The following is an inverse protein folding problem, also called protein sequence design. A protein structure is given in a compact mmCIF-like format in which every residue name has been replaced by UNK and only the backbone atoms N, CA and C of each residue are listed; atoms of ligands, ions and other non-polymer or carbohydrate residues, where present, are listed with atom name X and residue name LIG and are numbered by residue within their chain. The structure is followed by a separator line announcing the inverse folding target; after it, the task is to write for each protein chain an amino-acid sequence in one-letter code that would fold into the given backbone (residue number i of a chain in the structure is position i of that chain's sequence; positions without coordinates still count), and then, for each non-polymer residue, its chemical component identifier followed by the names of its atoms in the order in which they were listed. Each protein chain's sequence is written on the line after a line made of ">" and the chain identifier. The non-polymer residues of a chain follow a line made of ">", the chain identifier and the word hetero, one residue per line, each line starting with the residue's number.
data_IF_521216487054
#
_entry.id   IF_521216487054
#
_cell.length_a   1.000
_cell.length_b   1.000
_cell.length_c   1.000
_cell.angle_alpha   90.00
_cell.angle_beta   90.00
_cell.angle_gamma   90.00
#
_symmetry.space_group_name_H-M   'P 1'
#
loop_
_entity.id
_entity.type
_entity.pdbx_description
1 polymer ?
#
# COMPACT_ATOMS: atom_id res chain seq x y z
N UNK A 1 11.60 -13.70 3.09
CA UNK A 1 12.67 -14.13 3.02
C UNK A 1 12.43 -14.79 1.36
N UNK A 2 14.02 -13.89 0.57
CA UNK A 2 14.02 -13.92 -1.01
C UNK A 2 14.89 -15.66 -1.19
N UNK A 3 14.35 -16.52 -1.63
CA UNK A 3 15.08 -17.70 -2.01
C UNK A 3 15.62 -17.38 -3.69
N UNK A 4 17.09 -18.61 -3.67
CA UNK A 4 17.37 -18.31 -5.18
C UNK A 4 16.18 -18.20 -6.42
N UNK A 5 16.67 -18.27 -7.11
CA UNK A 5 15.79 -18.25 -8.25
C UNK A 5 15.61 -19.85 -8.97
N UNK A 6 13.88 -20.57 -9.06
CA UNK A 6 13.93 -22.00 -9.40
C UNK A 6 13.47 -22.37 -8.18
N UNK A 7 13.56 -21.76 -6.76
CA UNK A 7 12.74 -22.34 -5.36
C UNK A 7 11.78 -22.44 -6.05
N UNK A 8 10.63 -23.46 -5.40
CA UNK A 8 9.19 -23.62 -5.36
C UNK A 8 8.87 -22.64 -4.01
N UNK A 9 7.00 -22.69 -3.89
CA UNK A 9 6.73 -22.32 -2.72
C UNK A 9 7.50 -22.61 -1.20
N UNK A 10 7.51 -21.95 -0.34
CA UNK A 10 8.50 -22.28 0.67
C UNK A 10 8.43 -23.43 1.71
N UNK A 11 7.04 -23.71 1.71
CA UNK A 11 6.80 -25.16 2.38
C UNK A 11 7.22 -26.37 1.84
N UNK A 12 6.47 -26.40 0.20
CA UNK A 12 7.55 -27.08 -0.96
C UNK A 12 9.42 -27.10 -0.85
N UNK A 13 9.89 -25.98 -0.88
CA UNK A 13 11.39 -25.82 -0.51
C UNK A 13 11.66 -26.30 0.34
N UNK A 14 11.33 -25.99 2.00
CA UNK A 14 11.62 -26.93 3.09
C UNK A 14 11.82 -27.70 2.84
N UNK A 15 10.75 -28.83 2.82
CA UNK A 15 10.87 -30.35 2.69
C UNK A 15 11.76 -30.49 1.39
N UNK A 16 11.95 -30.22 0.86
CA UNK A 16 13.05 -30.68 -0.28
C UNK A 16 14.53 -30.36 -0.24
N UNK A 17 14.86 -28.94 0.51
CA UNK A 17 15.83 -28.38 0.82
C UNK A 17 16.66 -29.59 1.64
N UNK A 18 17.90 -30.03 1.50
CA UNK A 18 19.19 -30.86 2.42
C UNK A 18 19.61 -30.23 2.61
N UNK A 19 19.98 -28.78 2.92
CA UNK A 19 21.04 -27.62 3.31
C UNK A 19 21.93 -28.12 2.72
N UNK A 20 22.37 -28.62 1.89
CA UNK A 20 24.21 -28.42 1.17
C UNK A 20 25.09 -27.81 1.42
N UNK A 21 24.75 -26.44 1.08
CA UNK A 21 25.29 -25.51 0.43
C UNK A 21 25.64 -25.06 -0.42
N UNK A 22 25.61 -25.95 -1.43
CA UNK A 22 26.10 -26.16 -3.23
C UNK A 22 25.67 -24.98 -3.90
N UNK A 23 24.31 -24.22 -3.66
CA UNK A 23 24.19 -23.63 -4.36
C UNK A 23 24.26 -21.83 -4.06
N UNK A 24 25.25 -22.06 -2.39
CA UNK A 24 25.88 -20.72 -2.02
C UNK A 24 26.92 -20.78 -2.08
N UNK A 25 27.96 -22.16 -2.43
CA UNK A 25 28.96 -22.01 -2.99
C UNK A 25 29.64 -21.44 -4.23
N UNK A 26 28.57 -21.90 -5.26
CA UNK A 26 28.75 -21.92 -6.80
C UNK A 26 28.16 -20.32 -6.65
N UNK A 27 27.78 -19.39 -6.05
CA UNK A 27 27.28 -17.86 -6.60
C UNK A 27 28.01 -17.07 -6.34
N UNK A 28 28.57 -16.86 -7.44
CA UNK A 28 29.51 -15.75 -7.89
C UNK A 28 29.52 -14.24 -7.21
N UNK A 29 28.33 -14.04 -7.25
CA UNK A 29 28.23 -12.89 -6.04
C UNK A 29 28.11 -12.75 -4.58
N UNK A 30 28.59 -14.23 -4.18
CA UNK A 30 28.12 -14.20 -2.89
C UNK A 30 26.71 -14.27 -1.83
N UNK A 31 25.99 -13.47 -2.74
CA UNK A 31 24.37 -12.91 -2.06
C UNK A 31 24.08 -14.40 -1.55
N UNK A 32 23.86 -15.60 -1.93
CA UNK A 32 23.20 -16.34 -1.14
C UNK A 32 24.23 -16.80 -0.10
N UNK A 33 23.38 -16.35 1.22
CA UNK A 33 24.05 -16.79 2.48
C UNK A 33 23.17 -17.78 2.87
N UNK A 34 23.57 -18.44 4.39
CA UNK A 34 23.32 -19.48 4.95
C UNK A 34 22.21 -18.47 6.06
N UNK A 35 21.12 -19.04 6.21
CA UNK A 35 19.86 -18.82 7.05
C UNK A 35 19.90 -18.70 8.68
N UNK A 36 19.71 -17.65 9.23
CA UNK A 36 19.99 -17.76 10.85
C UNK A 36 18.52 -18.01 11.40
N UNK A 37 18.43 -17.54 12.45
CA UNK A 37 17.20 -17.81 13.44
C UNK A 37 15.92 -17.40 12.57
N UNK A 38 16.32 -16.08 12.19
CA UNK A 38 15.31 -15.20 11.93
C UNK A 38 14.56 -15.39 10.59
N UNK A 39 14.70 -16.75 9.97
CA UNK A 39 13.86 -17.80 9.37
C UNK A 39 13.00 -18.85 10.00
N UNK A 40 13.08 -18.74 11.15
CA UNK A 40 12.47 -20.01 12.31
C UNK A 40 13.48 -21.38 11.63
N UNK A 41 13.42 -21.74 12.39
CA UNK A 41 13.62 -23.26 13.02
C UNK A 41 14.30 -24.00 11.82
N UNK A 42 12.89 -24.12 11.07
CA UNK A 42 13.01 -25.12 9.88
C UNK A 42 13.20 -24.53 8.68
N UNK A 43 13.52 -23.08 8.95
CA UNK A 43 14.55 -22.60 7.52
C UNK A 43 16.38 -22.24 7.62
N UNK A 44 16.49 -22.74 9.31
CA UNK A 44 17.62 -22.99 9.84
C UNK A 44 18.81 -23.39 8.37
N UNK A 45 19.98 -22.61 8.60
CA UNK A 45 20.74 -23.09 7.28
C UNK A 45 20.68 -23.74 5.72
N UNK A 46 19.46 -23.22 5.60
CA UNK A 46 18.89 -23.11 4.18
C UNK A 46 19.41 -21.56 3.22
N UNK A 47 19.25 -21.72 2.20
CA UNK A 47 19.76 -20.49 1.33
C UNK A 47 18.77 -19.48 1.72
N UNK A 48 19.09 -18.34 1.16
CA UNK A 48 18.52 -16.93 0.84
C UNK A 48 19.36 -15.86 0.72
N UNK A 49 18.87 -14.87 -0.36
CA UNK A 49 19.14 -13.74 -1.31
C UNK A 49 19.60 -12.89 -0.27
N UNK A 50 20.62 -12.23 -0.23
CA UNK A 50 20.83 -11.00 0.97
C UNK A 50 21.82 -10.02 0.57
N UNK A 51 20.83 -8.99 -0.58
CA UNK A 51 21.69 -8.05 -2.05
C UNK A 51 22.51 -7.69 -1.36
N UNK A 52 22.74 -6.55 -0.01
CA UNK A 52 23.52 -5.85 -0.04
C UNK A 52 24.80 -6.68 0.53
N UNK A 53 25.05 -8.00 0.61
CA UNK A 53 26.32 -9.20 0.23
C UNK A 53 26.72 -9.39 -0.69
N UNK A 54 25.12 -9.39 -1.79
CA UNK A 54 25.56 -9.43 -3.22
C UNK A 54 24.07 -9.87 -3.82
N UNK A 55 24.13 -9.24 -5.19
CA UNK A 55 22.94 -9.46 -6.28
C UNK A 55 22.39 -10.55 -6.50
N UNK A 56 21.36 -11.25 -6.86
CA UNK A 56 21.35 -12.39 -7.98
C UNK A 56 21.37 -11.90 -9.73
N UNK A 57 22.73 -12.19 -9.78
CA UNK A 57 23.18 -12.11 -11.07
C UNK A 57 22.30 -12.14 -12.13
N UNK A 58 22.23 -11.18 -13.03
CA UNK A 58 20.73 -11.35 -14.25
C UNK A 58 20.69 -12.55 -15.20
N UNK A 59 22.61 -12.92 -15.64
CA UNK A 59 22.46 -13.71 -16.49
C UNK A 59 23.21 -14.89 -15.93
N UNK A 60 23.12 -15.02 -14.51
CA UNK A 60 23.35 -16.80 -13.80
C UNK A 60 22.47 -17.38 -13.82
N UNK A 61 22.46 -18.79 -14.14
CA UNK A 61 21.14 -20.36 -13.53
C UNK A 61 22.38 -20.68 -12.15
N UNK A 62 23.10 -20.75 -11.74
CA UNK A 62 24.23 -21.84 -11.48
C UNK A 62 23.52 -22.27 -10.17
N UNK A 63 22.96 -21.54 -9.41
CA UNK A 63 21.95 -22.18 -8.24
C UNK A 63 21.45 -23.36 -8.31
N UNK A 64 20.70 -23.25 -9.40
CA UNK A 64 19.53 -24.01 -10.12
C UNK A 64 20.06 -25.48 -10.61
N UNK A 65 21.53 -25.41 -11.48
CA UNK A 65 21.99 -26.54 -11.92
C UNK A 65 22.70 -27.46 -11.00
N UNK A 66 23.20 -26.59 -9.62
CA UNK A 66 24.09 -27.93 -8.34
C UNK A 66 23.11 -28.27 -7.27
N UNK A 67 22.28 -27.93 -7.69
CA UNK A 67 21.02 -28.11 -6.35
C UNK A 67 20.44 -30.19 -7.06
N UNK A 68 21.18 -30.88 -5.68
CA UNK A 68 21.32 -32.25 -6.28
C UNK A 68 19.72 -32.98 -5.64
N UNK A 69 18.63 -32.00 -4.78
CA UNK A 69 17.57 -32.43 -4.16
C UNK A 69 16.42 -32.27 -4.85
N UNK A 70 16.89 -30.99 -6.39
CA UNK A 70 16.20 -30.45 -7.02
C UNK A 70 15.47 -29.83 -6.11
N UNK A 71 15.73 -28.79 -4.85
CA UNK A 71 14.67 -27.58 -3.95
C UNK A 71 15.07 -26.40 -5.13
N UNK A 72 16.07 -26.29 -5.67
CA UNK A 72 16.40 -24.77 -6.46
C UNK A 72 15.94 -25.94 -7.84
N UNK A 73 14.67 -25.50 -8.55
CA UNK A 73 15.08 -26.04 -10.12
C UNK A 73 15.90 -25.44 -11.04
N UNK A 74 16.36 -26.71 -12.28
CA UNK A 74 17.11 -25.82 -13.09
C UNK A 74 16.68 -25.06 -14.23
N UNK A 75 16.70 -23.91 -14.56
CA UNK A 75 16.20 -22.79 -15.52
C UNK A 75 17.26 -22.27 -16.15
N UNK A 76 16.73 -22.09 -17.55
CA UNK A 76 17.42 -21.56 -18.73
C UNK A 76 17.21 -19.83 -18.05
N UNK A 77 18.00 -19.16 -19.28
CA UNK A 77 17.96 -17.45 -18.91
C UNK A 77 16.69 -16.67 -18.63
N UNK A 78 15.95 -17.19 -19.79
CA UNK A 78 14.81 -16.64 -20.51
C UNK A 78 14.04 -16.95 -19.27
N UNK A 79 13.73 -17.90 -18.87
CA UNK A 79 12.90 -18.54 -17.84
C UNK A 79 13.17 -17.91 -16.45
N UNK A 80 14.50 -17.70 -16.03
CA UNK A 80 14.93 -16.97 -15.13
C UNK A 80 14.50 -15.20 -14.93
N UNK A 81 14.76 -14.76 -16.27
CA UNK A 81 14.19 -13.06 -16.32
C UNK A 81 12.71 -12.97 -15.99
N UNK A 82 11.96 -14.02 -16.33
CA UNK A 82 10.76 -14.07 -15.81
C UNK A 82 10.30 -13.87 -14.43
N UNK A 83 11.17 -14.74 -13.94
CA UNK A 83 10.78 -14.91 -12.49
C UNK A 83 11.11 -13.78 -11.21
N UNK A 84 9.76 -13.25 -10.54
CA UNK A 84 10.02 -12.36 -9.63
C UNK A 84 10.86 -13.39 -8.22
N UNK A 85 11.39 -13.32 -7.87
CA UNK A 85 11.81 -13.77 -6.79
C UNK A 85 11.86 -12.89 -5.45
N UNK A 86 11.69 -11.81 -5.72
CA UNK A 86 11.38 -10.36 -4.53
C UNK A 86 10.74 -9.24 -5.45
N UNK A 87 10.67 -7.90 -4.57
CA UNK A 87 10.81 -6.53 -5.28
C UNK A 87 11.10 -5.44 -4.47
N UNK A 88 11.74 -5.01 -5.22
CA UNK A 88 12.42 -3.53 -4.74
C UNK A 88 11.20 -2.36 -3.85
N UNK A 89 11.42 -2.29 -3.08
CA UNK A 89 10.94 -1.11 -2.25
C UNK A 89 11.48 0.16 -1.45
N UNK A 90 10.84 1.31 -1.48
CA UNK A 90 12.15 2.49 -1.41
C UNK A 90 11.02 2.58 0.33
N UNK A 91 12.37 2.86 1.72
CA UNK A 91 12.10 4.03 2.62
C UNK A 91 12.88 5.08 2.14
N UNK A 92 11.17 6.05 1.71
CA UNK A 92 11.62 7.43 2.00
C UNK A 92 11.76 8.65 2.74
N UNK A 93 12.05 7.94 3.71
CA UNK A 93 12.95 8.34 5.14
C UNK A 93 14.43 8.38 4.82
N UNK A 94 14.74 7.40 3.55
CA UNK A 94 16.11 7.38 4.42
C UNK A 94 16.75 7.72 2.85
N UNK A 95 15.85 7.29 1.73
CA UNK A 95 16.16 7.53 -0.04
C UNK A 95 16.29 8.97 -0.12
N UNK A 96 17.93 9.49 -0.65
CA UNK A 96 18.07 10.87 -0.86
C UNK A 96 17.42 11.49 -1.79
N UNK A 97 16.48 11.00 -2.94
CA UNK A 97 15.55 12.02 -3.84
C UNK A 97 14.21 12.15 -2.70
N UNK A 98 14.04 11.17 -2.01
CA UNK A 98 12.28 11.07 -1.07
C UNK A 98 13.33 12.42 0.23
N UNK A 99 14.31 12.19 0.59
CA UNK A 99 14.22 13.27 1.77
C UNK A 99 14.74 14.46 1.12
N UNK A 100 15.21 14.52 0.23
CA UNK A 100 16.07 16.00 -0.68
C UNK A 100 14.64 16.55 -0.97
N UNK A 101 13.55 15.57 -1.82
CA UNK A 101 12.22 16.03 -1.79
C UNK A 101 11.29 16.79 -0.54
N UNK A 102 11.27 15.86 0.41
CA UNK A 102 10.77 16.15 2.02
C UNK A 102 11.22 17.21 2.50
N UNK A 103 12.27 17.85 2.91
CA UNK A 103 13.07 17.98 3.59
C UNK A 103 14.29 18.95 2.92
N UNK A 104 13.90 19.50 1.69
CA UNK A 104 15.40 20.18 1.11
C UNK A 104 15.60 21.13 2.13
N UNK A 105 14.33 22.43 2.27
CA UNK A 105 15.09 23.42 2.91
C UNK A 105 15.74 23.38 4.60
N UNK A 106 15.65 22.27 4.84
CA UNK A 106 16.29 21.53 6.44
C UNK A 106 17.53 21.14 6.05
N UNK A 107 17.98 20.69 4.61
CA UNK A 107 19.35 20.21 4.90
C UNK A 107 20.36 21.04 4.34
N UNK A 108 21.57 20.95 4.59
CA UNK A 108 22.61 21.40 3.96
C UNK A 108 23.22 20.94 2.50
N UNK A 109 22.47 20.83 1.58
CA UNK A 109 22.45 19.78 0.35
C UNK A 109 22.07 21.31 -0.39
N UNK A 110 22.43 21.02 -1.57
CA UNK A 110 21.58 21.47 -3.08
C UNK A 110 20.97 20.76 -3.51
N UNK A 111 20.02 21.10 -4.20
CA UNK A 111 19.05 20.40 -5.34
C UNK A 111 19.76 19.30 -6.13
N UNK A 112 20.58 19.69 -6.20
CA UNK A 112 21.47 18.56 -7.33
C UNK A 112 22.06 17.52 -6.90
N UNK A 113 22.46 18.05 -5.54
CA UNK A 113 23.07 16.77 -4.32
C UNK A 113 22.09 15.81 -4.30
N UNK A 114 20.75 15.79 -4.08
CA UNK A 114 19.69 15.22 -4.11
C UNK A 114 19.01 14.15 -5.29
N UNK A 115 19.35 14.37 -6.29
CA UNK A 115 19.43 13.63 -7.41
C UNK A 115 19.50 12.50 -7.25
N UNK A 116 20.08 11.25 -6.90
CA UNK A 116 20.88 10.16 -6.78
C UNK A 116 19.67 9.07 -8.06
N UNK A 117 20.44 8.99 -8.52
CA UNK A 117 20.03 8.06 -9.53
C UNK A 117 20.41 6.70 -9.96
N UNK A 118 21.68 6.25 -8.64
CA UNK A 118 22.23 5.05 -9.25
C UNK A 118 21.35 3.43 -9.44
N UNK A 119 20.11 3.63 -8.57
CA UNK A 119 19.45 2.41 -8.63
C UNK A 119 18.46 2.06 -9.71
N UNK A 120 18.38 2.75 -10.80
CA UNK A 120 17.87 2.97 -12.54
C UNK A 120 19.32 2.44 -12.79
N UNK A 121 20.09 3.16 -13.33
CA UNK A 121 21.65 2.84 -14.09
C UNK A 121 21.83 1.32 -13.67
N UNK A 122 21.92 0.98 -12.58
CA UNK A 122 22.29 -0.27 -12.30
C UNK A 122 20.92 -1.51 -12.75
N UNK A 123 20.15 -0.75 -12.57
CA UNK A 123 18.82 -1.83 -13.34
C UNK A 123 19.04 -2.44 -13.98
N UNK A 124 19.07 -4.22 -13.97
CA UNK A 124 19.62 -5.30 -14.90
C UNK A 124 18.41 -5.14 -16.26
N UNK A 125 17.22 -5.01 -15.83
CA UNK A 125 16.19 -5.64 -16.86
C UNK A 125 16.24 -4.35 -18.00
N UNK A 126 15.73 -5.02 -18.89
CA UNK A 126 15.64 -3.68 -20.31
C UNK A 126 14.91 -2.39 -20.36
N UNK A 127 13.60 -2.27 -19.99
CA UNK A 127 13.41 -1.48 -19.83
C UNK A 127 12.93 -0.62 -18.58
N UNK A 128 14.07 -0.99 -17.39
CA UNK A 128 14.42 -0.73 -16.15
C UNK A 128 12.77 -0.63 -14.98
N UNK A 129 13.19 -1.44 -14.64
CA UNK A 129 11.75 -1.79 -13.11
C UNK A 129 11.99 -0.58 -12.31
N UNK A 130 12.87 0.25 -12.73
CA UNK A 130 12.91 1.59 -11.28
C UNK A 130 13.12 2.42 -12.21
N UNK A 131 12.23 3.95 -12.41
CA UNK A 131 11.89 4.88 -12.89
C UNK A 131 11.97 6.38 -12.09
N UNK A 132 12.04 7.20 -12.26
CA UNK A 132 12.16 8.59 -11.32
C UNK A 132 10.42 9.18 -12.21
N UNK A 133 10.05 9.83 -11.03
CA UNK A 133 8.83 11.50 -11.39
C UNK A 133 10.03 12.33 -11.02
N UNK A 134 9.61 13.69 -11.79
CA UNK A 134 10.61 14.49 -11.87
C UNK A 134 9.51 15.77 -11.04
N UNK A 135 9.67 16.18 -9.32
CA UNK A 135 9.02 17.15 -9.23
C UNK A 135 9.99 18.48 -9.20
N UNK A 136 9.27 19.52 -9.51
CA UNK A 136 9.95 20.74 -9.88
C UNK A 136 9.69 21.69 -8.73
N UNK A 137 10.64 22.15 -8.00
CA UNK A 137 10.60 23.61 -7.32
C UNK A 137 10.37 24.61 -8.04
N UNK A 138 10.60 24.88 -8.70
CA UNK A 138 10.85 26.23 -9.64
C UNK A 138 11.25 25.81 -10.74
N UNK A 139 11.17 26.66 -11.95
CA UNK A 139 11.86 26.87 -13.55
C UNK A 139 13.29 26.42 -13.47
N UNK A 140 13.98 26.24 -12.58
CA UNK A 140 15.63 25.90 -12.90
C UNK A 140 15.75 24.53 -11.84
N UNK A 141 15.33 23.94 -10.60
CA UNK A 141 15.49 23.40 -9.29
C UNK A 141 14.36 22.45 -9.81
N UNK A 142 14.29 21.05 -9.71
CA UNK A 142 13.40 19.52 -9.35
C UNK A 142 14.09 18.66 -9.05
N UNK A 143 13.54 17.41 -8.35
CA UNK A 143 13.73 16.72 -8.08
C UNK A 143 13.14 15.31 -8.06
N UNK A 144 14.41 14.46 -8.84
CA UNK A 144 13.63 12.78 -9.48
C UNK A 144 13.87 11.81 -8.41
N UNK A 145 12.43 11.57 -8.30
CA UNK A 145 12.08 10.84 -7.26
C UNK A 145 11.85 9.38 -7.52
N UNK A 146 12.64 7.90 -6.58
CA UNK A 146 12.87 7.29 -7.88
C UNK A 146 11.34 6.25 -7.55
N UNK A 147 10.43 5.46 -8.45
CA UNK A 147 9.63 4.36 -7.58
C UNK A 147 10.02 3.32 -8.60
N UNK A 148 9.47 2.31 -8.02
CA UNK A 148 9.41 0.74 -8.94
C UNK A 148 8.12 0.48 -9.69
N UNK A 149 8.36 0.06 -10.96
CA UNK A 149 7.16 -0.49 -11.73
C UNK A 149 7.21 -1.94 -11.42
N UNK A 150 6.16 -2.21 -10.77
CA UNK A 150 5.85 -3.83 -10.34
C UNK A 150 6.29 -4.91 -11.18
N UNK A 151 5.96 -5.01 -11.91
CA UNK A 151 5.44 -5.65 -13.57
C UNK A 151 7.04 -6.28 -13.82
N UNK A 152 8.03 -5.18 -13.80
CA UNK A 152 9.13 -5.47 -14.66
C UNK A 152 10.23 -5.53 -13.75
N UNK A 153 9.79 -5.63 -11.79
CA UNK A 153 10.83 -6.04 -11.26
C UNK A 153 11.09 -7.31 -10.86
N UNK A 154 11.90 -7.93 -10.99
CA UNK A 154 12.95 -9.18 -10.63
C UNK A 154 13.02 -9.85 -9.40
N UNK A 155 13.34 -8.58 -8.44
CA UNK A 155 14.08 -8.22 -7.19
C UNK A 155 15.53 -9.13 -7.59
N UNK A 156 16.20 -9.03 -8.31
CA UNK A 156 17.47 -9.33 -7.99
C UNK A 156 18.83 -8.39 -7.12
N UNK A 157 17.82 -7.59 -6.27
CA UNK A 157 18.74 -6.96 -5.67
C UNK A 157 20.14 -5.94 -6.03
N UNK A 158 19.60 -5.52 -7.36
CA UNK A 158 21.22 -4.85 -7.91
C UNK A 158 20.83 -3.44 -7.13
N UNK A 159 19.73 -2.83 -6.90
CA UNK A 159 19.32 -1.46 -6.15
C UNK A 159 19.98 -1.29 -4.88
N UNK A 160 19.66 -2.03 -4.17
CA UNK A 160 20.23 -2.61 -2.67
C UNK A 160 21.00 -2.57 -2.34
N UNK A 161 22.06 -3.60 -3.44
CA UNK A 161 23.58 -3.84 -3.39
C UNK A 161 24.56 -2.26 -3.31
N UNK A 162 24.27 -1.40 -4.22
CA UNK A 162 24.68 -0.15 -4.97
C UNK A 162 24.79 1.39 -3.95
N UNK A 163 23.01 0.37 -3.48
CA UNK A 163 22.56 1.99 -2.61
C UNK A 163 23.33 2.41 -1.68
N UNK A 164 23.79 3.94 -1.99
CA UNK A 164 25.03 5.23 -1.13
C UNK A 164 25.03 5.08 0.21
N UNK A 165 23.33 5.39 0.57
CA UNK A 165 23.21 5.33 2.14
C UNK A 165 23.77 4.51 2.86
N UNK A 166 24.29 5.09 3.92
CA UNK A 166 25.22 4.49 4.99
C UNK A 166 23.90 3.69 6.14
N UNK A 167 24.82 2.48 6.25
CA UNK A 167 24.19 0.98 6.92
C UNK A 167 23.32 0.74 6.16
N UNK A 168 21.57 0.40 6.59
CA UNK A 168 20.74 0.19 5.73
C UNK A 168 20.52 0.92 4.32
N UNK A 169 20.61 -0.14 3.75
CA UNK A 169 20.07 0.80 2.09
C UNK A 169 18.55 1.58 1.98
N UNK A 170 18.54 2.22 1.64
CA UNK A 170 16.71 3.03 1.31
C UNK A 170 15.81 2.44 0.11
N UNK A 171 16.80 1.79 -1.04
CA UNK A 171 15.99 0.92 -1.22
C UNK A 171 16.22 -0.75 -1.01
N UNK A 172 14.99 -1.81 -0.60
CA UNK A 172 15.54 -2.79 -0.29
C UNK A 172 14.75 -3.87 -1.17
N UNK A 173 15.37 -4.93 -1.23
CA UNK A 173 14.23 -5.94 -1.75
C UNK A 173 13.81 -7.18 -0.89
N UNK A 174 12.15 -7.28 -1.16
CA UNK A 174 11.81 -8.03 -0.42
C UNK A 174 11.19 -9.11 -0.92
N UNK A 175 11.52 -10.37 0.47
CA UNK A 175 11.07 -11.64 -0.77
C UNK A 175 9.53 -11.48 -1.17
N UNK A 176 9.10 -12.41 -2.03
CA UNK A 176 7.56 -13.14 -2.33
C UNK A 176 6.90 -12.90 -1.00
N UNK A 177 6.11 -12.19 -0.81
CA UNK A 177 4.70 -12.94 0.47
C UNK A 177 3.87 -13.39 -0.82
N UNK A 178 3.77 -14.75 -0.30
CA UNK A 178 2.94 -15.57 -1.50
C UNK A 178 1.90 -14.72 -2.24
N UNK A 179 1.84 -14.88 -3.65
CA UNK A 179 0.71 -14.41 -4.60
C UNK A 179 -0.26 -14.13 -3.57
N UNK A 180 -0.29 -12.87 -3.53
CA UNK A 180 -2.16 -12.70 -2.91
C UNK A 180 -1.60 -12.99 -4.56
N UNK A 181 -2.80 -14.16 -4.96
CA UNK A 181 -3.42 -14.23 -6.09
C UNK A 181 -4.41 -13.41 -6.52
N UNK A 182 -4.19 -12.07 -6.99
CA UNK A 182 -4.83 -11.37 -7.34
C UNK A 182 -5.67 -12.45 -8.64
N UNK A 183 -7.39 -12.26 -8.31
CA UNK A 183 -7.91 -12.69 -8.71
C UNK A 183 -7.71 -12.73 -10.64
N UNK A 184 -7.93 -13.38 -11.48
CA UNK A 184 -7.89 -13.81 -12.74
C UNK A 184 -8.42 -11.95 -13.22
N UNK A 185 -7.93 -11.44 -13.96
CA UNK A 185 -8.49 -10.36 -14.58
C UNK A 185 -9.87 -10.20 -14.29
N UNK A 186 -10.81 -9.06 -13.56
CA UNK A 186 -11.82 -9.67 -13.29
C UNK A 186 -12.66 -9.15 -14.89
N UNK A 187 -13.68 -9.79 -15.50
CA UNK A 187 -14.21 -9.13 -16.64
C UNK A 187 -14.63 -7.51 -16.38
N UNK A 188 -14.21 -6.50 -17.20
CA UNK A 188 -14.59 -5.23 -17.16
C UNK A 188 -16.19 -5.14 -17.26
N UNK A 189 -15.90 -5.02 -15.76
CA UNK A 189 -17.96 -4.47 -14.98
C UNK A 189 -18.29 -3.66 -16.05
N UNK A 190 -19.45 -4.34 -16.01
CA UNK A 190 -20.61 -3.24 -17.04
C UNK A 190 -20.96 -1.49 -15.83
N UNK A 191 -20.42 -0.98 -16.05
CA UNK A 191 -20.93 0.37 -15.58
C UNK A 191 -21.77 0.99 -16.00
N UNK A 192 -22.12 1.08 -17.09
CA UNK A 192 -23.19 1.91 -18.08
C UNK A 192 -24.10 2.74 -17.17
N UNK A 193 -24.94 2.24 -16.23
CA UNK A 193 -25.94 2.70 -16.19
C UNK A 193 -25.43 3.84 -14.05
N UNK A 194 -24.02 3.58 -14.02
CA UNK A 194 -23.48 3.88 -12.55
C UNK A 194 -23.29 5.35 -12.58
N UNK A 195 -23.01 6.11 -13.79
CA UNK A 195 -22.83 6.90 -13.79
C UNK A 195 -24.11 7.78 -14.75
N UNK A 196 -24.89 8.62 -14.40
CA UNK A 196 -25.87 9.24 -15.32
C UNK A 196 -25.32 10.61 -15.99
N UNK A 197 -25.95 10.24 -17.38
CA UNK A 197 -25.80 11.05 -18.77
C UNK A 197 -25.84 12.34 -18.34
N UNK A 198 -26.62 12.71 -17.13
CA UNK A 198 -26.79 14.36 -17.18
C UNK A 198 -26.78 14.62 -15.89
N UNK A 199 -26.60 15.49 -14.71
CA UNK A 199 -26.88 16.08 -13.34
C UNK A 199 -27.41 17.49 -13.54
N UNK A 200 -28.27 17.48 -13.68
CA UNK A 200 -29.18 18.59 -13.43
C UNK A 200 -28.86 19.30 -14.56
N UNK A 201 -28.09 20.65 -14.99
CA UNK A 201 -27.10 21.52 -16.01
C UNK A 201 -26.33 21.32 -16.72
N UNK A 202 -25.63 19.72 -15.74
CA UNK A 202 -23.60 19.25 -16.15
C UNK A 202 -24.58 17.97 -16.95
N UNK A 203 -23.33 17.73 -17.63
CA UNK A 203 -23.18 16.74 -19.03
C UNK A 203 -22.10 15.84 -18.94
N UNK A 204 -22.07 14.26 -18.47
CA UNK A 204 -20.87 13.34 -18.70
C UNK A 204 -20.19 13.89 -19.99
N UNK A 205 -19.03 14.13 -20.14
CA UNK A 205 -18.13 14.15 -20.40
C UNK A 205 -16.69 12.99 -20.70
N UNK A 206 -17.10 12.00 -22.51
CA UNK A 206 -16.71 11.47 -22.85
C UNK A 206 -17.28 9.98 -21.83
N UNK A 207 -16.43 8.93 -22.15
CA UNK A 207 -17.06 7.50 -21.19
C UNK A 207 -15.59 7.59 -20.40
N UNK A 208 -16.68 7.10 -19.26
CA UNK A 208 -16.06 6.88 -17.60
C UNK A 208 -14.75 5.55 -17.99
N UNK A 209 -13.54 5.99 -17.41
CA UNK A 209 -12.74 5.60 -17.68
C UNK A 209 -12.15 4.27 -16.60
N UNK A 210 -12.52 2.96 -16.85
CA UNK A 210 -12.45 1.56 -15.82
C UNK A 210 -10.94 1.49 -15.46
N UNK A 211 -10.35 1.35 -14.19
CA UNK A 211 -9.44 0.54 -13.68
C UNK A 211 -9.35 -0.90 -12.61
N UNK A 212 -8.94 -1.84 -13.49
CA UNK A 212 -9.64 -3.40 -12.87
C UNK A 212 -8.19 -3.69 -12.17
N UNK A 213 -8.73 -3.99 -11.08
CA UNK A 213 -7.63 -4.90 -10.35
C UNK A 213 -6.19 -3.74 -9.50
N UNK A 214 -5.59 -4.46 -9.21
CA UNK A 214 -4.15 -4.18 -8.64
C UNK A 214 -3.59 -3.01 -9.53
N UNK A 215 -3.09 -3.65 -11.01
CA UNK A 215 -3.02 -2.54 -11.58
C UNK A 215 -3.55 -1.60 -12.35
N UNK A 216 -4.92 -1.89 -12.60
CA UNK A 216 -5.16 -0.77 -13.12
C UNK A 216 -5.71 0.01 -11.86
N UNK A 217 -5.65 -0.18 -10.90
CA UNK A 217 -5.50 0.76 -9.50
C UNK A 217 -4.17 1.84 -9.50
N UNK A 218 -2.86 0.80 -9.62
CA UNK A 218 -1.66 1.36 -9.65
C UNK A 218 -1.89 2.95 -10.98
N UNK A 219 -2.05 2.36 -11.87
CA UNK A 219 -2.39 3.13 -13.01
C UNK A 219 -2.91 4.11 -12.78
N UNK A 220 -4.47 4.05 -12.16
CA UNK A 220 -5.17 5.35 -11.78
C UNK A 220 -4.45 6.59 -10.83
N UNK A 221 -4.24 5.70 -10.01
CA UNK A 221 -3.18 6.61 -8.18
C UNK A 221 -2.21 6.74 -7.60
N UNK A 222 -1.29 6.23 -9.11
CA UNK A 222 0.38 6.67 -9.41
C UNK A 222 1.12 6.60 -7.91
N UNK A 223 0.95 4.80 -7.33
CA UNK A 223 1.80 4.08 -6.13
C UNK A 223 1.19 4.40 -4.71
N UNK A 224 0.35 5.42 -4.80
CA UNK A 224 -0.84 4.98 -3.77
C UNK A 224 -1.92 4.15 -3.41
N UNK A 225 -2.22 2.86 -4.14
CA UNK A 225 -2.58 1.82 -4.70
C UNK A 225 -2.46 0.83 -2.56
N UNK A 226 -1.46 0.91 -2.58
CA UNK A 226 -1.52 -0.52 -0.78
C UNK A 226 -2.34 -0.34 -0.38
N UNK A 227 -2.33 0.78 0.35
CA UNK A 227 -3.87 0.80 1.47
C UNK A 227 -5.01 0.86 1.31
N UNK A 228 -5.48 0.47 0.21
CA UNK A 228 -6.71 0.32 -0.78
C UNK A 228 -6.64 -1.15 -0.83
N UNK A 229 -5.64 -2.01 -1.24
CA UNK A 229 -5.66 -3.22 -1.97
C UNK A 229 -5.64 -4.16 -0.65
N UNK A 230 -5.41 -3.45 0.55
CA UNK A 230 -5.62 -4.18 2.13
C UNK A 230 -7.37 -4.67 2.00
N UNK A 231 -7.88 -3.78 1.08
CA UNK A 231 -9.26 -3.79 1.66
C UNK A 231 -10.46 -4.79 0.32
N UNK A 232 -9.29 -5.36 -0.63
CA UNK A 232 -9.95 -6.57 -1.17
C UNK A 232 -10.70 -5.37 -2.62
N UNK A 233 -9.81 -4.49 -2.98
CA UNK A 233 -10.07 -3.84 -4.10
C UNK A 233 -10.52 -4.84 -5.04
N UNK A 234 -11.70 -4.67 -6.45
CA UNK A 234 -11.57 -5.02 -7.33
C UNK A 234 -11.57 -3.83 -8.46
N UNK A 235 -11.81 -2.82 -8.41
CA UNK A 235 -12.19 -1.92 -9.69
C UNK A 235 -12.48 -0.38 -9.20
N UNK A 236 -11.97 0.91 -10.17
CA UNK A 236 -12.34 2.11 -9.81
C UNK A 236 -13.19 2.15 -11.59
N UNK A 237 -13.73 3.17 -11.01
CA UNK A 237 -14.46 3.50 -12.26
C UNK A 237 -14.36 5.37 -12.11
N UNK A 238 -14.47 6.18 -13.45
CA UNK A 238 -13.81 7.75 -13.01
C UNK A 238 -14.77 8.23 -14.54
N UNK A 239 -15.61 9.44 -13.86
CA UNK A 239 -16.39 9.70 -14.77
C UNK A 239 -15.74 11.56 -14.53
N UNK A 240 -15.71 12.05 -15.57
CA UNK A 240 -15.51 13.68 -15.31
C UNK A 240 -16.99 14.56 -15.89
N UNK A 241 -17.90 15.60 -15.28
CA UNK A 241 -18.81 16.71 -15.46
C UNK A 241 -18.58 17.51 -16.39
N UNK A 242 -18.71 18.49 -17.18
CA UNK A 242 -18.63 19.49 -17.84
C UNK A 242 -19.80 20.42 -17.40
N UNK A 243 -19.75 21.74 -17.09
CA UNK A 243 -21.01 22.96 -17.43
C UNK A 243 -21.33 22.73 -18.29
N UNK A 244 -22.28 23.70 -18.80
CA UNK A 244 -23.13 24.35 -20.03
C UNK A 244 -21.90 25.09 -20.59
N UNK A 245 -21.48 26.29 -19.58
CA UNK A 245 -20.62 27.09 -19.60
C UNK A 245 -19.02 26.88 -20.18
N UNK A 246 -18.90 25.46 -19.93
CA UNK A 246 -17.57 25.25 -20.36
C UNK A 246 -15.94 25.42 -19.13
N UNK A 247 -16.51 26.05 -18.20
CA UNK A 247 -15.34 27.15 -16.91
C UNK A 247 -15.44 26.16 -15.99
N UNK A 248 -16.45 24.83 -15.36
CA UNK A 248 -16.39 24.15 -14.71
C UNK A 248 -16.73 22.63 -15.11
N UNK A 249 -15.74 21.80 -14.31
CA UNK A 249 -15.41 20.27 -14.43
C UNK A 249 -15.49 19.74 -12.66
N UNK A 250 -16.58 18.79 -12.98
CA UNK A 250 -16.53 18.08 -11.40
C UNK A 250 -16.28 15.87 -11.77
N UNK A 251 -14.94 16.24 -11.19
CA UNK A 251 -14.83 14.41 -10.84
C UNK A 251 -15.71 13.90 -10.02
N UNK A 252 -16.06 12.37 -10.58
CA UNK A 252 -16.43 11.15 -9.62
C UNK A 252 -16.03 10.62 -10.21
N UNK A 253 -15.59 9.69 -8.74
CA UNK A 253 -15.35 8.27 -8.36
C UNK A 253 -15.85 7.21 -7.92
N UNK A 254 -15.96 5.95 -8.79
CA UNK A 254 -16.64 4.80 -7.75
C UNK A 254 -15.94 3.90 -7.85
N UNK A 255 -15.27 3.19 -6.51
CA UNK A 255 -14.25 2.41 -5.99
C UNK A 255 -15.19 1.22 -5.52
N UNK A 256 -15.14 0.15 -5.97
CA UNK A 256 -15.88 -1.24 -5.91
C UNK A 256 -14.67 -2.07 -5.26
N UNK A 257 -15.44 -2.91 -4.28
CA UNK A 257 -14.39 -3.50 -2.81
C UNK A 257 -15.53 -5.17 -3.02
N UNK A 258 -14.52 -6.46 -2.50
CA UNK A 258 -15.30 -7.73 -2.48
C UNK A 258 -16.15 -7.03 -1.63
N UNK A 259 -16.04 -6.31 -0.14
CA UNK A 259 -17.32 -6.51 0.52
C UNK A 259 -17.84 -4.94 1.12
N UNK A 260 -18.48 -5.05 1.73
CA UNK A 260 -19.08 -3.42 2.19
C UNK A 260 -18.06 -2.99 3.31
N UNK A 261 -18.11 -3.68 4.08
CA UNK A 261 -16.86 -3.39 5.04
C UNK A 261 -15.18 -2.81 4.71
N UNK A 262 -14.95 -3.59 3.37
CA UNK A 262 -13.89 -3.22 2.44
C UNK A 262 -13.81 -1.92 1.91
N UNK A 263 -14.87 -1.62 1.51
CA UNK A 263 -15.56 -0.33 0.63
C UNK A 263 -14.96 0.79 2.25
N UNK A 264 -16.28 0.46 3.34
CA UNK A 264 -15.99 1.57 4.54
C UNK A 264 -14.42 1.57 4.69
N UNK A 265 -13.69 0.64 4.56
CA UNK A 265 -12.45 0.97 4.90
C UNK A 265 -11.56 2.60 4.43
N UNK A 266 -11.96 1.97 2.85
CA UNK A 266 -11.17 2.88 2.21
C UNK A 266 -12.09 3.67 2.18
N UNK A 267 -13.04 4.30 1.87
CA UNK A 267 -13.87 5.66 2.30
C UNK A 267 -13.43 6.06 3.67
N UNK A 268 -13.14 4.97 4.93
CA UNK A 268 -13.04 5.77 5.99
C UNK A 268 -11.42 6.58 5.80
N UNK A 269 -10.75 5.86 5.02
CA UNK A 269 -9.22 6.22 4.61
C UNK A 269 -9.41 7.89 4.63
N UNK A 270 -9.88 8.20 3.54
CA UNK A 270 -10.51 9.25 2.47
C UNK A 270 -10.91 10.25 3.55
N UNK A 271 -11.77 9.70 4.13
CA UNK A 271 -13.07 10.81 4.15
C UNK A 271 -12.98 11.66 5.51
N UNK A 272 -13.06 13.19 5.14
CA UNK A 272 -12.35 14.07 6.00
C UNK A 272 -13.91 15.19 5.98
N UNK A 273 -13.65 16.01 6.85
CA UNK A 273 -14.70 17.18 6.97
C UNK A 273 -16.17 17.07 7.67
N UNK A 274 -17.20 17.40 7.52
CA UNK A 274 -18.50 17.46 8.32
C UNK A 274 -19.12 16.02 7.56
N UNK A 275 -20.05 15.33 8.55
CA UNK A 275 -20.96 14.51 7.91
C UNK A 275 -22.20 15.55 7.56
N UNK A 276 -22.71 14.24 6.20
CA UNK A 276 -24.10 14.99 5.10
C UNK A 276 -24.67 14.17 5.54
N UNK A 277 -26.11 13.96 5.50
CA UNK A 277 -27.21 13.26 5.20
C UNK A 277 -27.44 13.16 4.09
N UNK A 278 -28.82 11.98 3.59
CA UNK A 278 -28.86 11.82 2.23
C UNK A 278 -28.41 11.67 1.06
N UNK A 279 -27.09 11.48 1.23
CA UNK A 279 -26.16 11.36 -0.28
C UNK A 279 -26.19 9.38 -0.69
N UNK A 280 -25.62 8.94 0.53
CA UNK A 280 -25.44 7.68 0.45
C UNK A 280 -25.62 6.69 1.94
N UNK A 281 -25.14 5.60 2.39
CA UNK A 281 -25.56 5.03 3.57
C UNK A 281 -24.58 5.99 4.18
N UNK A 282 -23.44 6.53 3.93
CA UNK A 282 -22.36 7.42 4.94
C UNK A 282 -21.72 8.71 3.95
N UNK A 283 -21.55 9.49 4.39
CA UNK A 283 -20.77 10.57 3.66
C UNK A 283 -20.56 12.12 4.59
N UNK A 284 -19.34 12.73 3.97
CA UNK A 284 -18.60 13.79 4.48
C UNK A 284 -17.82 14.55 3.42
N UNK A 285 -18.67 15.86 3.63
CA UNK A 285 -17.82 16.81 2.68
C UNK A 285 -16.89 18.15 3.69
N UNK A 286 -15.89 18.12 2.84
CA UNK A 286 -15.19 19.36 2.94
C UNK A 286 -15.26 20.09 1.92
N UNK A 287 -15.25 21.22 1.93
CA UNK A 287 -15.53 22.65 0.84
C UNK A 287 -16.17 21.97 -0.42
N UNK A 288 -15.98 21.93 -1.48
CA UNK A 288 -16.78 21.07 -2.32
C UNK A 288 -15.97 19.68 -2.87
N UNK A 289 -15.44 18.74 -2.01
CA UNK A 289 -14.94 17.79 -1.65
C UNK A 289 -15.81 16.89 -0.82
N UNK A 290 -16.50 15.77 -1.94
CA UNK A 290 -17.45 14.63 -1.27
C UNK A 290 -16.93 13.33 -1.26
N UNK A 291 -17.02 12.73 0.01
CA UNK A 291 -16.89 11.42 0.20
C UNK A 291 -18.08 10.86 0.21
N UNK A 292 -18.11 9.50 0.14
CA UNK A 292 -19.64 8.87 0.19
C UNK A 292 -19.07 7.25 0.21
N UNK A 293 -20.15 6.41 0.72
CA UNK A 293 -19.77 4.94 0.92
C UNK A 293 -21.11 4.32 1.00
N UNK A 294 -21.22 3.05 0.16
CA UNK A 294 -22.66 2.93 -0.39
C UNK A 294 -22.64 1.57 -0.31
N UNK A 295 -23.07 0.50 0.09
CA UNK A 295 -22.79 -0.52 0.06
C UNK A 295 -21.44 -1.35 -0.02
N UNK A 296 -20.81 -1.92 -1.54
CA UNK A 296 -19.57 -2.41 -1.76
C UNK A 296 -18.67 -1.28 -2.28
N UNK A 297 -19.03 0.16 -1.71
CA UNK A 297 -18.66 1.08 -2.86
C UNK A 297 -18.10 2.16 -1.90
N UNK A 298 -17.05 2.45 -2.42
CA UNK A 298 -16.55 4.16 -1.92
C UNK A 298 -16.41 5.14 -3.23
N UNK A 299 -17.23 5.86 -2.50
CA UNK A 299 -17.18 7.31 -4.11
C UNK A 299 -16.80 8.63 -3.93
N UNK A 300 -16.12 9.32 -4.46
CA UNK A 300 -15.38 10.53 -4.05
C UNK A 300 -15.90 11.20 -5.60
N UNK A 301 -16.24 12.62 -5.15
CA UNK A 301 -16.55 13.71 -6.10
C UNK A 301 -15.89 15.03 -5.58
N UNK A 302 -14.94 15.41 -6.34
CA UNK A 302 -14.01 17.14 -6.31
C UNK A 302 -14.29 17.95 -7.82
N UNK A 303 -13.73 18.90 -7.20
CA UNK A 303 -13.68 19.84 -8.57
C UNK A 303 -12.28 19.17 -9.74
N UNK A 304 -12.15 19.62 -10.83
CA UNK A 304 -11.90 19.15 -11.84
C UNK A 304 -11.08 20.24 -12.67
N UNK A 305 -11.52 21.19 -12.84
CA UNK A 305 -11.38 22.74 -13.13
C UNK A 305 -12.89 23.48 -12.86
N UNK A 306 -12.31 24.50 -12.04
CA UNK A 306 -13.26 25.95 -11.92
C UNK A 306 -13.18 25.46 -10.21
N UNK A 307 -14.39 26.36 -9.95
CA UNK A 307 -14.64 25.73 -8.54
C UNK A 307 -16.16 25.74 -8.40
N UNK A 308 -16.62 24.48 -8.59
CA UNK A 308 -18.49 24.18 -8.45
C UNK A 308 -18.59 23.94 -7.36
N UNK A 309 -19.54 24.64 -6.88
CA UNK A 309 -20.37 24.87 -5.72
C UNK A 309 -20.53 23.19 -4.92
N UNK A 310 -20.08 23.18 -3.48
CA UNK A 310 -20.18 21.95 -2.85
C UNK A 310 -21.56 20.99 -3.02
N UNK A 311 -22.82 22.16 -3.31
CA UNK A 311 -24.14 21.11 -3.51
C UNK A 311 -23.92 20.27 -4.83
N UNK A 312 -23.26 21.01 -5.70
CA UNK A 312 -22.92 20.46 -7.41
C UNK A 312 -21.94 19.07 -7.17
N UNK A 313 -20.90 19.22 -6.65
CA UNK A 313 -20.26 18.00 -6.01
C UNK A 313 -21.38 17.20 -5.24
N UNK A 314 -21.81 17.31 -4.19
CA UNK A 314 -23.01 16.56 -3.58
C UNK A 314 -23.75 15.63 -4.10
N UNK A 315 -24.59 17.05 -5.30
CA UNK A 315 -25.33 16.03 -6.15
C UNK A 315 -25.14 15.19 -7.25
N UNK A 316 -23.48 15.29 -7.93
CA UNK A 316 -23.13 14.17 -8.67
C UNK A 316 -22.96 12.72 -7.80
N UNK A 317 -22.40 12.81 -6.46
CA UNK A 317 -22.07 11.92 -6.27
C UNK A 317 -23.22 11.30 -5.11
N UNK A 318 -24.46 12.05 -4.87
CA UNK A 318 -25.72 11.22 -4.41
C UNK A 318 -26.66 10.46 -5.50
N UNK A 319 -26.03 11.36 -6.83
CA UNK A 319 -26.98 10.93 -8.24
C UNK A 319 -26.19 9.60 -8.50
N UNK A 320 -24.69 9.07 -8.70
CA UNK A 320 -24.10 8.31 -7.96
C UNK A 320 -24.71 7.07 -7.58
N UNK A 321 -24.38 7.27 -6.29
CA UNK A 321 -24.94 6.73 -5.12
C UNK A 321 -26.28 5.57 -5.33
N UNK A 322 -27.32 6.47 -6.35
CA UNK A 322 -28.65 6.00 -6.03
C UNK A 322 -28.72 4.93 -7.25
N UNK A 323 -27.94 4.79 -8.16
CA UNK A 323 -27.90 3.78 -9.19
C UNK A 323 -26.78 2.89 -8.63
N UNK A 324 -26.50 2.59 -7.34
CA UNK A 324 -25.92 1.29 -6.66
C UNK A 324 -27.34 0.61 -5.88
N UNK A 325 -27.71 -0.56 -6.55
CA UNK A 325 -28.39 -1.23 -5.80
C UNK A 325 -27.82 -2.26 -4.30
N UNK A 326 -29.22 -1.75 -3.49
CA UNK A 326 -29.09 -2.54 -2.54
C UNK A 326 -29.51 -2.19 -1.45
N UNK A 327 -29.67 -2.47 -0.18
CA UNK A 327 -30.45 -2.53 1.48
C UNK A 327 -29.06 -1.34 1.65
N UNK A 328 -29.47 -0.23 2.52
CA UNK A 328 -28.83 0.92 2.97
C UNK A 328 -28.11 -0.66 4.13
N UNK A 329 -26.68 -0.29 4.00
CA UNK A 329 -25.39 -1.17 4.93
C UNK A 329 -25.49 -0.27 5.96
N UNK A 330 -24.90 -1.19 7.40
CA UNK A 330 -24.33 -0.46 8.54
C UNK A 330 -22.99 -0.24 8.48
N UNK A 331 -22.27 0.27 9.05
CA UNK A 331 -20.74 0.74 9.31
C UNK A 331 -20.28 -0.80 9.95
N UNK A 332 -18.74 -1.31 9.72
CA UNK A 332 -18.78 -2.28 10.42
C UNK A 332 -18.92 -2.74 11.67
N UNK A 333 -19.01 -3.81 12.22
CA UNK A 333 -19.33 -4.23 13.71
C UNK A 333 -18.52 -3.84 14.74
N UNK A 334 -17.30 -3.43 14.56
CA UNK A 334 -16.17 -3.06 15.50
C UNK A 334 -16.24 -1.47 15.68
N UNK A 335 -16.40 -0.94 14.58
CA UNK A 335 -16.80 0.61 14.39
C UNK A 335 -18.31 1.17 15.44
N UNK A 336 -19.02 0.26 15.15
CA UNK A 336 -20.47 -0.03 16.15
C UNK A 336 -20.15 -0.41 17.24
N UNK A 337 -18.94 -0.29 17.84
CA UNK A 337 -18.75 -0.57 19.38
C UNK A 337 -18.00 0.64 19.97
N UNK A 338 -17.90 1.84 18.91
CA UNK A 338 -17.17 3.11 19.08
C UNK A 338 -18.15 3.38 20.10
N UNK A 339 -18.01 4.21 21.70
CA UNK A 339 -18.26 4.91 22.65
C UNK A 339 -19.12 6.08 21.17
N UNK A 340 -20.00 6.75 21.38
CA UNK A 340 -20.60 7.62 20.56
C UNK A 340 -20.49 9.05 21.76
N UNK A 341 -20.01 9.32 22.29
CA UNK A 341 -19.55 10.35 23.26
C UNK A 341 -18.47 10.80 23.08
N UNK A 342 -18.16 12.30 22.03
CA UNK A 342 -17.07 12.64 22.27
C UNK A 342 -16.49 12.14 21.01
N UNK A 343 -16.97 11.18 19.95
CA UNK A 343 -16.42 10.93 18.83
C UNK A 343 -16.08 11.67 18.29
N UNK A 344 -15.40 11.86 17.18
CA UNK A 344 -15.00 13.11 16.22
C UNK A 344 -15.69 12.03 14.95
N UNK A 345 -16.62 12.22 14.46
CA UNK A 345 -17.06 10.96 13.13
C UNK A 345 -16.27 11.23 12.16
N UNK A 346 -15.84 11.78 11.52
CA UNK A 346 -14.42 11.66 10.70
C UNK A 346 -13.37 11.10 10.66
N UNK A 347 -12.65 11.10 12.28
CA UNK A 347 -11.81 10.42 12.77
C UNK A 347 -11.45 9.18 12.28
N UNK A 348 -12.72 8.20 12.33
CA UNK A 348 -13.34 6.99 12.50
C UNK A 348 -12.16 6.48 10.94
N UNK A 349 -10.57 5.53 11.16
CA UNK A 349 -10.21 4.60 10.60
C UNK A 349 -10.47 3.23 10.67
N UNK A 350 -11.24 2.05 9.90
CA UNK A 350 -11.45 1.01 9.95
C UNK A 350 -10.15 0.45 8.88
N UNK A 351 -9.47 -0.67 9.44
CA UNK A 351 -8.63 -1.35 8.99
C UNK A 351 -8.17 -2.48 9.40
N UNK A 352 -7.50 -3.18 8.55
CA UNK A 352 -6.80 -4.63 8.78
C UNK A 352 -5.24 -4.59 8.81
N UNK A 353 -4.35 -3.63 8.00
CA UNK A 353 -3.14 -4.04 7.87
C UNK A 353 -2.06 -2.82 8.40
N UNK A 354 -1.20 -3.51 8.96
CA UNK A 354 -0.46 -2.36 9.62
C UNK A 354 0.00 -0.56 8.78
N UNK A 355 -0.12 -0.74 7.40
CA UNK A 355 -0.29 0.30 6.36
C UNK A 355 -0.69 1.35 6.93
N UNK A 356 -2.29 1.07 6.94
CA UNK A 356 -3.12 1.92 7.33
C UNK A 356 -2.84 2.82 9.02
N UNK A 357 -2.27 1.84 9.55
CA UNK A 357 -1.69 2.01 11.12
C UNK A 357 -0.40 3.63 11.06
N UNK A 358 -0.12 3.30 10.43
CA UNK A 358 1.53 3.93 10.13
C UNK A 358 1.20 5.27 9.51
N UNK A 359 0.13 5.19 8.71
CA UNK A 359 -0.14 6.54 8.60
C UNK A 359 -1.32 7.26 9.38
N UNK A 360 -1.49 6.55 10.73
CA UNK A 360 -1.95 7.14 12.02
C UNK A 360 -1.38 7.57 13.25
N UNK A 361 -1.02 8.87 13.46
CA UNK A 361 -0.41 9.08 14.51
C UNK A 361 -1.24 8.48 16.04
N UNK A 362 -0.99 7.36 16.33
CA UNK A 362 -1.58 7.28 17.82
C UNK A 362 -1.01 7.40 18.71
N UNK A 363 0.19 7.36 18.71
CA UNK A 363 1.42 7.68 19.91
C UNK A 363 2.29 9.19 19.66
N UNK A 364 2.70 9.67 20.63
CA UNK A 364 4.19 10.46 19.97
C UNK A 364 4.91 10.03 19.31
N UNK A 365 5.10 8.67 19.36
CA UNK A 365 6.30 7.86 18.40
C UNK A 365 5.83 7.09 17.44
N UNK A 366 6.41 7.11 16.54
CA UNK A 366 6.25 5.70 15.66
C UNK A 366 6.25 4.71 16.15
N UNK A 367 4.79 3.59 15.84
CA UNK A 367 5.11 2.07 16.09
C UNK A 367 6.11 0.97 14.84
N UNK A 368 6.79 0.91 14.96
CA UNK A 368 7.74 0.51 13.98
C UNK A 368 7.17 -0.81 13.01
N UNK A 369 7.00 -1.38 14.58
CA UNK A 369 7.00 -2.80 14.39
C UNK A 369 5.55 -3.03 14.67
N UNK A 370 5.11 -4.65 13.49
CA UNK A 370 3.74 -4.78 13.96
C UNK A 370 3.56 -5.98 14.93
N UNK A 371 3.71 -4.81 16.15
CA UNK A 371 3.29 -5.53 17.79
C UNK A 371 1.86 -5.67 17.58
N UNK A 372 1.11 -5.04 17.13
CA UNK A 372 -0.24 -5.93 17.18
C UNK A 372 -0.29 -6.82 16.33
N UNK A 373 0.03 -7.22 15.43
CA UNK A 373 -0.52 -8.76 14.41
C UNK A 373 -1.01 -8.49 13.25
N UNK A 374 -1.26 -6.86 12.85
CA UNK A 374 -2.39 -6.84 12.00
C UNK A 374 -2.26 -6.85 10.49
N UNK A 375 -2.81 -7.69 10.15
CA UNK A 375 -3.48 -8.55 8.74
C UNK A 375 -4.76 -8.89 8.66
N UNK A 376 -4.23 -9.13 7.29
CA UNK A 376 -5.92 -9.75 6.74
C UNK A 376 -6.61 -11.07 7.58
N UNK A 377 -7.51 -10.94 8.11
CA UNK A 377 -8.62 -10.96 9.07
C UNK A 377 -8.46 -10.79 10.98
N UNK A 378 -7.73 -9.67 11.10
CA UNK A 378 -7.55 -9.01 12.18
C UNK A 378 -8.15 -7.57 12.15
N UNK A 379 -9.63 -7.15 12.14
CA UNK A 379 -10.24 -5.95 12.48
C UNK A 379 -9.63 -4.72 13.33
N UNK A 380 -9.29 -3.64 12.97
CA UNK A 380 -8.62 -2.91 13.83
C UNK A 380 -9.91 -1.48 12.87
N UNK A 381 -9.87 -0.78 14.24
CA UNK A 381 -10.48 0.76 14.39
C UNK A 381 -9.94 1.30 14.89
N UNK A 382 -9.60 3.01 14.08
CA UNK A 382 -8.86 3.95 15.19
C UNK A 382 -9.94 5.55 14.99
N UNK A 383 -10.01 6.32 16.35
CA UNK A 383 -10.98 7.18 16.40
C UNK A 383 -10.17 8.29 17.34
N UNK A 384 -10.62 9.30 16.65
CA UNK A 384 -10.56 10.61 17.70
C UNK A 384 -11.58 10.95 18.44
N UNK A 385 -11.37 11.17 19.87
CA UNK A 385 -12.21 11.82 21.04
C UNK A 385 -11.83 13.10 21.43
N UNK A 386 -13.16 14.17 21.33
CA UNK A 386 -12.55 14.95 21.84
C UNK A 386 -14.16 15.35 22.90
N UNK A 387 -13.81 15.99 23.95
CA UNK A 387 -14.50 16.30 25.51
C UNK A 387 -14.44 17.90 25.88
N UNK A 388 -16.19 18.57 26.21
CA UNK A 388 -15.71 19.78 26.01
C UNK A 388 -14.90 20.04 27.37
N UNK A 389 -14.59 19.71 28.11
CA UNK A 389 -13.89 20.05 29.69
C UNK A 389 -12.43 19.11 29.40
N UNK A 390 -11.74 18.39 28.49
CA UNK A 390 -10.70 17.41 28.80
C UNK A 390 -10.00 17.31 27.50
N UNK A 391 -8.76 16.76 27.59
CA UNK A 391 -7.69 16.51 26.61
C UNK A 391 -8.52 15.82 25.34
N UNK A 392 -8.24 15.73 23.94
CA UNK A 392 -8.29 14.79 23.20
C UNK A 392 -7.70 13.24 23.69
N UNK A 393 -8.53 12.34 22.81
CA UNK A 393 -7.41 11.00 23.10
C UNK A 393 -7.88 10.47 21.42
N UNK A 394 -6.79 9.50 21.45
CA UNK A 394 -7.11 8.50 20.37
C UNK A 394 -7.27 7.09 20.73
N UNK A 395 -8.55 6.62 20.27
CA UNK A 395 -8.88 5.11 20.54
C UNK A 395 -8.23 3.78 19.59
N UNK A 396 -7.28 3.09 20.13
CA UNK A 396 -7.37 2.10 19.03
C UNK A 396 -8.21 1.06 19.31
N UNK A 397 -9.14 0.16 19.14
CA UNK A 397 -9.71 -1.48 19.40
C UNK A 397 -9.19 -2.04 18.13
N UNK A 398 -9.45 -3.10 18.68
CA UNK A 398 -8.59 -4.32 17.85
C UNK A 398 -9.32 -5.53 18.37
N UNK A 399 -9.86 -6.30 16.82
CA UNK A 399 -10.43 -7.61 17.54
C UNK A 399 -9.65 -8.76 17.16
N UNK A 400 -9.83 -9.46 18.06
CA UNK A 400 -8.80 -10.96 18.09
C UNK A 400 -9.56 -11.83 17.95
N UNK A 401 -9.63 -13.26 16.93
CA UNK A 401 -10.19 -14.43 16.77
C UNK A 401 -10.45 -14.51 18.44
N UNK A 402 -9.48 -15.16 19.08
CA UNK A 402 -9.32 -15.32 20.65
C UNK A 402 -8.46 -14.52 21.87
N UNK A 403 -9.47 -15.07 23.08
CA UNK A 403 -9.14 -13.89 23.83
C UNK A 403 -7.69 -14.52 24.31
N UNK A 404 -7.21 -15.51 24.27
CA UNK A 404 -5.69 -16.10 24.51
C UNK A 404 -4.36 -15.43 23.40
N UNK A 405 -4.97 -15.01 22.10
CA UNK A 405 -4.25 -14.21 20.77
C UNK A 405 -4.19 -12.81 21.58
N UNK A 406 -5.62 -11.92 21.78
CA UNK A 406 -5.65 -10.66 22.85
C UNK A 406 -4.68 -9.89 23.58
N UNK A 407 -5.01 -11.53 24.81
CA UNK A 407 -4.08 -11.18 26.14
C UNK A 407 -2.22 -11.11 25.54
N UNK A 408 -1.77 -12.40 24.77
CA UNK A 408 -0.74 -12.11 24.29
C UNK A 408 -0.25 -10.50 23.53
N UNK A 409 -1.06 -10.61 22.25
CA UNK A 409 -0.73 -8.95 22.12
C UNK A 409 -0.84 -7.65 22.96
N UNK A 410 -1.03 -7.70 24.46
CA UNK A 410 -1.33 -7.23 25.04
C UNK A 410 -0.22 -6.91 25.80
N UNK A 411 0.52 -8.49 25.96
CA UNK A 411 1.44 -8.17 26.61
C UNK A 411 2.76 -8.04 25.65
N UNK A 412 2.91 -8.20 24.35
CA UNK A 412 3.86 -7.85 23.45
C UNK A 412 3.65 -6.21 23.15
N UNK A 413 2.73 -5.70 23.36
CA UNK A 413 2.88 -4.50 23.22
C UNK A 413 3.35 -3.63 24.17
N UNK A 414 2.81 -4.25 25.42
CA UNK A 414 3.97 -3.79 26.88
C UNK A 414 5.21 -3.30 26.85
N UNK A 415 5.60 -4.74 26.50
CA UNK A 415 6.92 -5.00 26.24
C UNK A 415 7.37 -3.97 25.51
N UNK A 416 6.69 -4.21 23.96
CA UNK A 416 7.40 -2.58 23.08
C UNK A 416 7.45 -1.42 23.47
N UNK A 417 6.56 -0.60 24.18
CA UNK A 417 6.76 0.38 24.95
C UNK A 417 7.83 0.27 26.04
N UNK A 418 7.92 -0.60 26.53
CA UNK A 418 9.29 -0.59 27.88
C UNK A 418 10.18 -0.67 27.17
N UNK A 419 10.23 -1.23 25.65
CA UNK A 419 11.76 -1.83 25.17
C UNK A 419 12.37 -0.51 23.64
N UNK A 420 11.19 -0.30 23.65
CA UNK A 420 11.54 1.13 22.53
C UNK A 420 10.95 2.31 23.05
N UNK A 421 10.14 2.43 23.43
CA UNK A 421 9.91 4.18 24.11
C UNK A 421 10.73 4.37 25.39
N UNK A 422 10.71 3.57 26.13
CA UNK A 422 11.57 3.50 27.93
C UNK A 422 10.82 4.15 28.57
N UNK A 423 9.21 3.99 28.61
CA UNK A 423 8.23 3.87 29.14
C UNK A 423 7.95 2.36 30.27
N UNK A 424 8.91 3.19 31.63
CA UNK A 424 8.72 2.44 32.29
C UNK A 424 6.71 1.69 32.83
N UNK A 425 6.42 0.34 32.77
CA UNK A 425 5.19 0.00 33.09
C UNK A 425 4.80 0.30 34.33
N UNK A 426 3.68 1.10 34.42
CA UNK A 426 3.06 1.66 35.80
C UNK A 426 2.59 0.15 35.84
N UNK A 427 2.56 -0.80 37.01
CA UNK A 427 1.38 -1.94 36.78
C UNK A 427 -0.38 -2.07 36.95
#
# INVERSE_FOLDING_TARGET
>A
IIRPPGAGPEEEFLQKCVRCGECMRVCPTNGLQPMGLEGGLEALWTPWLVPRVGQCDYQCTLCGRVCPSGAIRPLTIDAKHEISIGKARFDRNRCIPWVGYARLSELKARWEDVNCAVCEEVCPVPTKAIRFNTFKLDAKREIRRPFVIEDLCIGCGYCEKVCPVAGEAAVRVEGRRGKIELPEEAPVPDIGQLFPKQVGRWRLLGKPTVYVGAKGLFEYIDGGAPPYLTFAFRWAAVAEYGDSGGQDKVKVDAWQFESSDGAFGAFATDAYGNPIDGVADRAFRYENYVWAWRGRYSLKGEPREGTPSAEAVTAFVRAVARNIPGPVTMPPSLVRRLPAEGLVAASVKFFHDKIILDNLYLAGEPIEENVFRLGRGIDAVAAEYKFPQGRGYRMLLIRYPSRQQAAQVARDFARYRETQWGEKSER
#
